data_IF_021196934778
#
_entry.id   IF_021196934778
#
_cell.length_a   1.000
_cell.length_b   1.000
_cell.length_c   1.000
_cell.angle_alpha   90.00
_cell.angle_beta   90.00
_cell.angle_gamma   90.00
#
_symmetry.space_group_name_H-M   'P 1'
#
loop_
_entity.id
_entity.type
_entity.pdbx_description
1 polymer ?
#
# COMPACT_ATOMS: atom_id res chain seq x y z
N UNK A 1 11.72 16.07 -0.51
CA UNK A 1 10.52 16.47 -0.44
C UNK A 1 10.42 17.38 -1.89
N UNK A 2 9.93 17.52 -3.45
CA UNK A 2 10.00 18.55 -4.17
C UNK A 2 8.79 18.98 -3.98
N UNK A 3 8.37 20.51 -4.68
CA UNK A 3 7.27 21.26 -4.76
C UNK A 3 6.56 20.34 -5.82
N UNK A 4 7.00 19.45 -7.09
CA UNK A 4 6.04 18.60 -8.55
C UNK A 4 5.77 17.44 -7.31
N UNK A 5 6.35 16.43 -6.25
CA UNK A 5 6.19 15.76 -5.46
C UNK A 5 5.10 15.87 -4.54
N UNK A 6 5.08 17.09 -3.92
CA UNK A 6 3.80 17.27 -3.15
C UNK A 6 2.30 17.80 -3.80
N UNK A 7 2.89 18.11 -4.92
CA UNK A 7 1.34 18.49 -6.08
C UNK A 7 0.89 17.13 -6.94
N UNK A 8 2.03 16.14 -6.97
CA UNK A 8 1.43 14.83 -7.37
C UNK A 8 0.70 14.24 -6.47
N UNK A 9 1.94 14.06 -4.83
CA UNK A 9 0.58 13.43 -3.40
C UNK A 9 -0.55 14.07 -3.62
N UNK A 10 -0.57 15.56 -3.55
CA UNK A 10 -2.03 15.73 -3.30
C UNK A 10 -2.87 15.86 -3.92
N UNK A 11 -2.41 15.76 -5.60
CA UNK A 11 -3.56 15.02 -6.48
C UNK A 11 -4.25 13.46 -6.24
N UNK A 12 -2.86 12.93 -5.87
CA UNK A 12 -3.33 11.70 -5.88
C UNK A 12 -4.04 11.30 -4.81
N UNK A 13 -4.22 11.80 -3.39
CA UNK A 13 -4.82 11.90 -2.00
C UNK A 13 -6.33 12.20 -2.75
N UNK A 14 -6.44 13.46 -3.01
CA UNK A 14 -7.87 13.81 -3.77
C UNK A 14 -8.65 13.03 -4.43
N UNK A 15 -7.84 12.13 -5.36
CA UNK A 15 -8.15 11.01 -6.46
C UNK A 15 -8.83 9.60 -5.79
N UNK A 16 -7.57 9.29 -4.45
CA UNK A 16 -8.12 8.69 -3.49
C UNK A 16 -9.21 8.51 -3.01
N UNK A 17 -9.77 9.47 -2.54
CA UNK A 17 -10.92 9.91 -1.21
C UNK A 17 -11.77 11.34 -1.88
N UNK A 18 -12.12 10.66 -2.99
CA UNK A 18 -13.34 11.88 -3.66
C UNK A 18 -14.49 12.37 -2.59
N UNK A 19 -14.44 13.95 -2.20
CA UNK A 19 -15.49 14.39 -1.34
C UNK A 19 -17.04 13.81 -1.50
N UNK A 20 -17.34 13.59 -2.92
CA UNK A 20 -18.76 13.84 -3.32
C UNK A 20 -19.05 12.29 -3.37
N UNK A 21 -18.66 11.58 -2.61
CA UNK A 21 -18.89 9.63 -2.72
C UNK A 21 -18.47 8.80 -1.49
N UNK A 22 -18.79 9.58 -0.47
CA UNK A 22 -18.69 9.19 1.20
C UNK A 22 -19.98 8.60 1.43
N UNK A 23 -20.03 6.89 1.26
CA UNK A 23 -21.61 7.07 1.94
C UNK A 23 -21.88 6.98 3.59
N UNK A 24 -22.61 7.56 3.87
CA UNK A 24 -22.91 7.80 5.31
C UNK A 24 -23.13 6.78 5.86
N UNK A 25 -22.58 6.68 6.92
CA UNK A 25 -22.27 5.31 8.31
C UNK A 25 -24.03 4.92 8.41
N UNK A 26 -24.44 3.81 8.51
CA UNK A 26 -25.79 3.74 8.46
C UNK A 26 -25.58 3.33 10.37
N UNK A 27 -26.43 3.16 11.29
CA UNK A 27 -26.73 2.68 12.55
C UNK A 27 -25.67 1.48 12.25
N UNK A 28 -26.19 0.66 11.80
CA UNK A 28 -25.53 -0.88 11.56
C UNK A 28 -23.65 -1.06 11.51
N UNK A 29 -23.45 -0.33 10.66
CA UNK A 29 -21.73 -0.03 10.56
C UNK A 29 -21.11 0.77 11.84
N UNK A 30 -21.58 1.58 12.52
CA UNK A 30 -21.55 1.86 13.87
C UNK A 30 -21.31 0.40 14.98
N UNK A 31 -21.94 -0.59 15.21
CA UNK A 31 -21.62 -1.82 15.70
C UNK A 31 -20.86 -2.75 14.97
N UNK A 32 -20.24 -2.61 13.77
CA UNK A 32 -19.28 -2.99 12.95
C UNK A 32 -17.82 -2.87 13.83
N UNK A 33 -16.68 -3.47 13.18
CA UNK A 33 -15.35 -3.37 13.71
C UNK A 33 -14.81 -2.04 12.64
N UNK A 34 -13.94 -1.41 13.01
CA UNK A 34 -13.69 -0.11 12.67
C UNK A 34 -12.46 -0.84 11.02
N UNK A 35 -13.86 -1.23 10.09
CA UNK A 35 -13.53 -1.43 8.87
C UNK A 35 -12.44 -1.16 8.00
N UNK A 36 -11.39 -0.91 6.72
CA UNK A 36 -10.95 -0.45 5.87
C UNK A 36 -12.16 -0.30 4.94
N UNK A 37 -12.84 0.67 4.47
CA UNK A 37 -13.20 0.68 3.38
C UNK A 37 -12.08 1.53 2.32
N UNK A 38 -12.07 2.05 2.34
CA UNK A 38 -10.47 2.47 1.22
C UNK A 38 -9.08 2.86 1.51
N UNK A 39 -8.20 2.28 0.96
CA UNK A 39 -6.91 2.20 1.14
C UNK A 39 -5.82 3.33 0.17
N UNK A 40 -5.22 4.22 0.77
CA UNK A 40 -4.05 4.52 -0.13
C UNK A 40 -2.67 4.56 0.50
N UNK A 41 -1.90 4.20 -0.48
CA UNK A 41 -0.67 4.07 0.24
C UNK A 41 0.76 4.63 -0.74
N UNK A 42 1.25 5.64 -0.20
CA UNK A 42 2.54 6.11 -0.39
C UNK A 42 3.75 5.53 -0.03
N UNK A 43 4.76 5.24 -1.11
CA UNK A 43 5.66 4.29 -0.91
C UNK A 43 6.95 6.02 -0.83
N UNK A 44 8.10 6.04 0.01
CA UNK A 44 8.76 6.64 0.17
C UNK A 44 8.70 8.22 -0.55
N UNK A 45 7.95 8.70 0.12
CA UNK A 45 7.50 10.35 0.44
C UNK A 45 8.31 11.20 0.94
N UNK A 46 8.28 10.28 2.75
CA UNK A 46 9.13 11.49 3.58
C UNK A 46 10.79 11.04 2.94
N UNK A 47 11.33 9.94 3.10
CA UNK A 47 11.90 8.94 3.31
C UNK A 47 12.11 7.81 1.80
N UNK A 48 13.40 8.57 0.58
CA UNK A 48 13.61 8.10 -0.37
C UNK A 48 15.27 7.39 -0.55
N UNK A 49 15.34 5.96 -0.25
CA UNK A 49 16.77 5.39 -0.19
C UNK A 49 17.22 5.30 -1.80
N UNK A 50 16.49 4.91 -2.50
CA UNK A 50 16.79 4.74 -4.04
C UNK A 50 17.51 6.20 -4.16
N UNK A 51 17.23 7.46 -4.30
CA UNK A 51 18.13 8.53 -4.15
C UNK A 51 20.15 7.89 -4.54
N UNK A 52 20.09 7.61 -3.52
CA UNK A 52 21.78 6.68 -3.44
C UNK A 52 21.91 5.68 -3.71
N UNK A 53 21.29 4.80 -4.64
CA UNK A 53 21.55 4.32 -5.36
C UNK A 53 22.24 4.57 -6.39
N UNK A 54 23.52 3.99 -6.51
CA UNK A 54 24.88 3.91 -7.36
C UNK A 54 24.44 3.03 -8.50
N UNK A 55 23.83 2.10 -8.30
CA UNK A 55 24.14 0.58 -9.31
C UNK A 55 22.18 0.34 -10.06
N UNK A 56 22.64 0.56 -11.19
CA UNK A 56 21.86 1.00 -12.25
C UNK A 56 21.62 -0.69 -12.07
N UNK A 57 20.29 -1.14 -12.00
CA UNK A 57 19.66 -2.22 -12.31
C UNK A 57 18.67 -2.10 -13.39
N UNK A 58 18.65 -3.11 -14.35
CA UNK A 58 17.55 -3.51 -15.34
C UNK A 58 15.89 -3.52 -14.61
N UNK A 59 15.83 -3.78 -13.43
CA UNK A 59 14.78 -4.25 -12.73
C UNK A 59 15.19 -4.49 -11.30
N UNK A 60 14.24 -4.88 -10.50
CA UNK A 60 14.52 -5.10 -8.66
C UNK A 60 13.36 -6.40 -8.62
N UNK A 61 13.68 -7.26 -7.85
CA UNK A 61 12.79 -8.41 -7.46
C UNK A 61 11.89 -7.81 -6.33
N UNK A 62 11.09 -8.86 -5.44
CA UNK A 62 10.66 -8.69 -4.35
C UNK A 62 11.66 -8.85 -2.98
N UNK A 63 13.25 -9.67 -3.17
CA UNK A 63 13.92 -9.40 -2.31
C UNK A 63 14.47 -8.31 -1.82
N UNK A 64 14.76 -7.52 -3.41
CA UNK A 64 14.95 -6.12 -3.39
C UNK A 64 14.54 -5.13 -2.61
N UNK A 65 13.34 -5.79 -2.50
CA UNK A 65 12.41 -4.32 -1.43
C UNK A 65 12.46 -4.52 -0.46
N UNK A 66 13.14 -5.40 0.48
CA UNK A 66 13.90 -5.69 2.04
C UNK A 66 15.70 -5.37 1.91
N UNK A 67 16.16 -6.52 0.76
CA UNK A 67 17.70 -6.15 0.96
C UNK A 67 18.18 -5.66 -0.32
N UNK A 68 18.64 -4.74 -0.55
CA UNK A 68 19.14 -4.13 -2.07
C UNK A 68 20.82 -4.09 -1.98
N UNK A 69 21.24 -4.53 -2.62
CA UNK A 69 23.22 -4.60 -2.85
C UNK A 69 23.62 -4.87 -1.81
N UNK A 70 25.10 -4.63 -2.01
CA UNK A 70 26.07 -5.14 -0.77
C UNK A 70 25.81 -4.58 0.48
N UNK A 71 24.92 -3.50 1.13
CA UNK A 71 24.51 -3.06 2.16
C UNK A 71 23.44 -3.89 2.73
N UNK A 72 22.52 -4.70 1.94
CA UNK A 72 21.25 -5.03 2.26
C UNK A 72 20.54 -4.14 2.98
N UNK A 73 20.08 -3.06 2.31
CA UNK A 73 19.08 -1.89 2.58
C UNK A 73 17.96 -2.09 1.95
N UNK A 74 16.78 -1.71 2.67
CA UNK A 74 15.16 -1.98 2.55
C UNK A 74 15.36 -0.77 0.82
N UNK A 75 14.94 -0.78 0.07
CA UNK A 75 14.63 0.25 -0.94
C UNK A 75 13.09 1.03 -0.32
N UNK A 76 12.30 0.66 0.75
CA UNK A 76 11.48 1.08 1.25
C UNK A 76 11.66 1.74 2.27
N UNK A 77 11.97 3.56 2.02
CA UNK A 77 12.47 3.92 3.51
C UNK A 77 11.61 4.18 4.30
N UNK A 78 10.69 4.77 3.82
CA UNK A 78 9.48 5.22 4.51
C UNK A 78 7.70 4.75 3.18
N UNK A 79 7.21 4.46 4.40
CA UNK A 79 5.36 4.03 3.99
C UNK A 79 4.42 4.44 4.61
N UNK A 80 3.33 5.39 3.78
CA UNK A 80 2.31 5.66 4.78
C UNK A 80 0.72 5.34 4.10
N UNK A 81 0.03 4.91 4.96
CA UNK A 81 -1.63 4.47 4.95
C UNK A 81 -2.19 5.67 5.27
N UNK A 82 -2.96 6.22 4.33
CA UNK A 82 -3.99 6.77 4.92
C UNK A 82 -5.11 6.45 4.62
N UNK A 83 -6.10 5.97 5.07
CA UNK A 83 -7.19 5.29 4.85
C UNK A 83 -8.70 5.85 4.99
N UNK A 84 -9.69 5.21 5.05
CA UNK A 84 -11.20 5.20 4.89
C UNK A 84 -12.13 4.40 5.76
N UNK A 85 -12.64 4.50 7.06
CA UNK A 85 -12.82 3.22 7.40
C UNK A 85 -14.79 3.49 7.20
N UNK A 86 -15.60 2.43 7.40
CA UNK A 86 -17.48 2.13 7.92
C UNK A 86 -17.75 3.42 8.41
N UNK A 87 -16.75 4.09 9.83
CA UNK A 87 -17.70 5.16 9.88
C UNK A 87 -16.94 6.54 9.34
N UNK A 88 -16.69 6.31 7.94
CA UNK A 88 -16.42 7.73 7.21
C UNK A 88 -14.98 8.20 8.03
N UNK A 89 -14.51 8.15 8.84
CA UNK A 89 -13.06 8.59 9.68
C UNK A 89 -11.95 8.35 8.88
N UNK A 90 -11.31 9.26 8.41
CA UNK A 90 -10.27 9.15 7.76
C UNK A 90 -8.74 8.90 8.74
N UNK A 91 -7.79 8.28 8.43
CA UNK A 91 -6.88 7.82 9.88
C UNK A 91 -5.30 7.88 8.63
N UNK A 92 -4.37 7.91 9.07
CA UNK A 92 -3.09 7.99 8.63
C UNK A 92 -2.01 7.34 9.34
N UNK A 93 -1.17 6.56 9.12
CA UNK A 93 -0.48 5.87 9.86
C UNK A 93 0.76 5.80 9.05
N UNK A 94 2.12 6.09 9.71
CA UNK A 94 3.26 7.01 8.99
C UNK A 94 4.58 5.64 9.38
N UNK A 95 5.07 4.72 8.69
CA UNK A 95 6.25 4.23 9.37
C UNK A 95 7.29 4.87 8.12
N UNK A 96 8.53 4.45 8.89
CA UNK A 96 10.12 4.48 8.28
C UNK A 96 11.01 3.89 8.84
N UNK A 97 11.87 3.96 8.21
CA UNK A 97 13.44 3.08 8.18
C UNK A 97 13.94 1.50 7.71
N UNK A 98 14.40 0.98 7.99
CA UNK A 98 14.81 -0.30 7.49
C UNK A 98 13.78 -1.27 7.29
N UNK A 99 13.12 -0.79 8.20
CA UNK A 99 11.98 -2.28 8.16
C UNK A 99 10.31 -1.68 7.78
N UNK A 100 10.42 -0.40 7.45
CA UNK A 100 8.80 0.40 7.68
C UNK A 100 7.95 -0.65 6.68
N UNK A 101 7.85 -1.38 5.82
CA UNK A 101 7.02 -2.30 4.61
C UNK A 101 6.56 -3.21 5.99
N UNK A 102 7.73 -3.89 6.69
CA UNK A 102 7.44 -5.25 7.55
C UNK A 102 6.33 -4.59 8.70
N UNK A 103 7.04 -3.52 9.21
CA UNK A 103 5.68 -2.82 10.16
C UNK A 103 4.67 -2.10 9.59
N UNK A 104 4.34 -1.77 8.90
CA UNK A 104 3.26 -1.59 7.60
C UNK A 104 2.64 -2.80 7.49
N UNK A 105 3.11 -3.97 6.94
CA UNK A 105 2.43 -4.96 6.26
C UNK A 105 1.87 -6.10 8.00
N UNK A 106 2.50 -5.63 8.68
CA UNK A 106 2.21 -5.87 10.15
C UNK A 106 0.95 -5.21 10.36
N UNK A 107 0.94 -4.33 10.91
CA UNK A 107 -0.08 -3.29 11.03
C UNK A 107 -1.35 -3.45 10.30
N UNK A 108 -1.14 -3.70 9.21
CA UNK A 108 -2.80 -3.60 8.17
C UNK A 108 -2.61 -4.66 8.30
N UNK A 109 -2.61 -6.21 8.28
CA UNK A 109 -2.78 -7.34 8.89
C UNK A 109 -3.35 -8.02 10.52
N UNK A 110 -3.41 -6.74 10.98
CA UNK A 110 -3.67 -6.68 12.17
C UNK A 110 -5.25 -5.57 12.11
N UNK A 111 -5.19 -4.80 10.94
CA UNK A 111 -6.26 -3.70 10.80
C UNK A 111 -7.37 -4.33 9.60
N UNK A 112 -6.93 -5.40 8.91
CA UNK A 112 -7.99 -6.20 8.16
C UNK A 112 -8.58 -7.79 9.01
N UNK A 113 -9.58 -7.34 9.56
CA UNK A 113 -10.02 -8.70 10.73
C UNK A 113 -10.40 -9.73 9.29
N UNK A 114 -10.46 -11.07 10.19
CA UNK A 114 -10.93 -12.02 9.53
C UNK A 114 -12.45 -12.35 9.23
N UNK A 115 -12.90 -12.44 8.24
CA UNK A 115 -13.84 -12.37 7.21
C UNK A 115 -15.02 -11.28 7.22
N UNK A 116 -14.21 -10.05 6.84
CA UNK A 116 -14.74 -9.09 6.47
C UNK A 116 -14.60 -8.55 5.44
N UNK A 117 -15.30 -7.74 4.68
CA UNK A 117 -14.90 -7.42 2.95
C UNK A 117 -13.61 -7.08 2.83
N UNK A 118 -13.30 -7.21 1.66
CA UNK A 118 -11.99 -6.57 1.24
C UNK A 118 -12.26 -5.34 1.10
N UNK A 119 -11.55 -4.48 1.30
CA UNK A 119 -11.67 -2.84 0.83
C UNK A 119 -11.85 -2.72 -0.47
N UNK A 120 -13.36 -1.57 -0.66
CA UNK A 120 -13.66 -1.24 -2.59
C UNK A 120 -12.59 -0.91 -3.28
N UNK A 121 -11.65 -0.02 -2.49
CA UNK A 121 -9.97 0.27 -3.28
C UNK A 121 -8.95 0.54 -2.12
N UNK A 122 -7.96 0.01 -3.33
CA UNK A 122 -6.47 -0.30 -2.71
C UNK A 122 -5.62 0.92 -3.75
N UNK A 123 -5.14 1.89 -3.60
CA UNK A 123 -4.18 2.89 -4.51
C UNK A 123 -3.11 2.86 -3.98
N UNK A 124 -2.11 2.64 -4.81
CA UNK A 124 -0.62 2.42 -4.65
C UNK A 124 0.07 3.20 -5.19
N UNK A 125 0.94 4.23 -4.78
CA UNK A 125 1.35 5.72 -5.22
C UNK A 125 2.83 5.63 -4.64
N UNK A 126 4.04 5.79 -5.35
CA UNK A 126 5.45 5.85 -4.97
C UNK A 126 5.78 6.91 -5.30
N UNK A 127 6.75 7.47 -4.84
CA UNK A 127 7.52 9.04 -4.61
C UNK A 127 9.09 8.81 -5.18
N UNK A 128 9.66 7.43 -4.86
CA UNK A 128 11.20 7.31 -4.99
C UNK A 128 11.52 7.95 -6.43
N UNK A 129 12.98 7.89 -6.72
CA UNK A 129 13.36 8.65 -7.60
C UNK A 129 13.51 8.17 -8.64
N UNK A 130 14.22 6.45 -8.43
CA UNK A 130 14.63 5.41 -9.03
C UNK A 130 13.15 4.53 -8.70
N UNK A 131 13.19 3.44 -9.57
CA UNK A 131 12.23 2.08 -9.67
C UNK A 131 11.07 2.14 -9.43
N UNK A 132 10.77 3.76 -9.37
CA UNK A 132 9.25 3.95 -8.86
C UNK A 132 7.88 2.89 -9.53
N UNK A 133 8.08 2.19 -10.83
CA UNK A 133 7.14 1.37 -11.13
C UNK A 133 7.16 0.36 -10.43
N UNK A 134 8.55 -0.20 -10.02
CA UNK A 134 8.86 -1.73 -9.72
C UNK A 134 8.35 -1.71 -8.28
N UNK A 135 8.49 -0.73 -7.51
CA UNK A 135 8.61 -0.92 -6.09
C UNK A 135 7.20 -0.68 -5.83
N UNK A 136 6.18 0.14 -7.04
CA UNK A 136 4.81 0.41 -6.45
C UNK A 136 4.22 -1.11 -6.95
N UNK A 137 4.79 -1.73 -7.93
CA UNK A 137 4.29 -2.91 -8.30
C UNK A 137 4.39 -3.96 -7.13
N UNK A 138 5.58 -4.09 -7.03
CA UNK A 138 6.21 -4.97 -5.41
C UNK A 138 5.03 -4.78 -4.45
N UNK A 139 5.26 -3.76 -3.89
CA UNK A 139 4.43 -3.00 -2.78
C UNK A 139 2.69 -3.33 -3.05
N UNK A 140 2.15 -3.26 -4.20
CA UNK A 140 1.24 -4.04 -4.22
C UNK A 140 0.32 -5.46 -4.54
N UNK A 141 1.88 -5.87 -4.87
CA UNK A 141 1.58 -7.18 -4.63
C UNK A 141 1.69 -7.76 -3.07
N UNK A 142 2.65 -7.20 -2.04
CA UNK A 142 2.54 -7.49 -1.01
C UNK A 142 1.44 -7.14 0.17
N UNK A 143 0.34 -6.21 -0.56
CA UNK A 143 -0.27 -5.72 0.49
C UNK A 143 -1.85 -6.25 -0.55
N UNK A 144 -1.75 -7.26 -1.90
CA UNK A 144 -2.86 -7.26 -1.91
C UNK A 144 -3.10 -9.19 -1.24
N UNK A 145 -1.85 -9.79 -1.37
CA UNK A 145 -1.37 -10.92 -0.50
C UNK A 145 -1.94 -10.76 0.98
N UNK A 146 -1.58 -9.66 1.60
CA UNK A 146 -1.68 -9.34 3.62
C UNK A 146 -3.40 -9.21 2.97
N UNK A 147 -3.88 -8.57 2.16
CA UNK A 147 -5.55 -8.45 2.39
C UNK A 147 -6.64 -9.42 2.46
N UNK A 148 -5.70 -10.00 1.09
CA UNK A 148 -6.40 -11.58 0.54
C UNK A 148 -6.65 -12.73 1.79
N UNK A 149 -5.42 -13.01 2.44
CA UNK A 149 -4.95 -13.96 3.47
C UNK A 149 -6.20 -13.65 4.42
N UNK A 150 -5.67 -12.48 4.80
CA UNK A 150 -6.93 -12.32 6.00
C UNK A 150 -8.37 -12.23 5.50
N UNK A 151 -8.73 -11.85 4.36
CA UNK A 151 -10.45 -11.82 4.00
C UNK A 151 -10.57 -13.44 3.97
N UNK A 152 -9.54 -14.85 3.44
CA UNK A 152 -9.92 -15.90 3.38
C UNK A 152 -9.91 -16.06 2.08
N UNK A 153 -9.80 -15.32 1.32
CA UNK A 153 -9.63 -15.60 -0.28
C UNK A 153 -8.41 -16.43 -1.14
N UNK A 154 -8.03 -17.05 0.02
CA UNK A 154 -6.96 -18.04 -1.15
C UNK A 154 -6.72 -18.32 -2.08
N UNK A 155 -8.16 -19.34 -2.13
CA UNK A 155 -8.40 -20.20 -3.38
C UNK A 155 -8.54 -19.37 -4.71
N UNK A 156 -9.08 -18.13 -4.86
CA UNK A 156 -8.56 -17.48 -5.95
C UNK A 156 -7.58 -17.15 -6.43
N UNK A 157 -6.61 -16.73 -6.30
CA UNK A 157 -5.18 -16.82 -6.65
C UNK A 157 -4.86 -17.59 -7.70
N UNK A 158 -5.04 -18.93 -7.16
CA UNK A 158 -4.77 -19.93 -7.85
C UNK A 158 -5.25 -20.39 -9.56
N UNK A 159 -6.53 -19.83 -9.47
CA UNK A 159 -7.36 -20.18 -10.56
C UNK A 159 -7.06 -19.10 -11.73
N UNK A 160 -6.67 -17.65 -11.72
CA UNK A 160 -6.04 -17.05 -12.62
C UNK A 160 -4.78 -16.89 -13.75
N UNK A 161 -3.68 -18.17 -13.18
CA UNK A 161 -2.84 -18.67 -14.05
C UNK A 161 -3.35 -20.04 -14.58
N UNK A 162 -4.07 -20.38 -14.63
CA UNK A 162 -4.97 -21.38 -15.70
C UNK A 162 -5.87 -20.87 -16.49
N UNK A 163 -6.06 -19.96 -17.15
CA UNK A 163 -7.51 -18.95 -17.80
C UNK A 163 -6.82 -18.00 -18.99
N UNK A 164 -5.12 -18.31 -19.08
CA UNK A 164 -4.73 -17.58 -20.41
C UNK A 164 -4.17 -18.53 -21.45
N UNK A 165 -4.31 -19.50 -21.31
CA UNK A 165 -3.84 -20.76 -22.75
C UNK A 165 -5.17 -21.09 -22.90
N UNK A 166 -5.65 -20.62 -23.70
CA UNK A 166 -7.43 -21.41 -24.81
C UNK A 166 -7.25 -20.00 -26.05
#
# INVERSE_FOLDING_TARGET
MTLSTLQSFVTNLRQSFPSTIAKQPKNSDLLNQCEIRSLFIAINLTTDPTSKVEEVLTGISSRDLFSFGSLEQSLVGSIDFTYRNVWNEIRTLHFEGQNAILLALKVLSNKIYRGVNRPDSIQVYCYSERYRQDLRQLVMGLVNRCVSIQVGDINNLAKRHVTRSG
#
